data_IF_272409179450
#
_entry.id   IF_272409179450
#
_cell.length_a   1.000
_cell.length_b   1.000
_cell.length_c   1.000
_cell.angle_alpha   90.00
_cell.angle_beta   90.00
_cell.angle_gamma   90.00
#
_symmetry.space_group_name_H-M   'P 1'
#
loop_
_entity.id
_entity.type
_entity.pdbx_description
1 polymer ?
#
# COMPACT_ATOMS: atom_id res chain seq x y z
N UNK A 1 -8.31 -24.55 58.83
CA UNK A 1 -7.45 -24.30 57.76
C UNK A 1 -6.21 -23.75 57.91
N UNK A 2 -5.27 -23.89 57.62
CA UNK A 2 -4.16 -23.25 57.47
C UNK A 2 -3.44 -22.51 56.11
N UNK A 3 -3.74 -21.44 56.42
CA UNK A 3 -3.30 -20.93 55.03
C UNK A 3 -1.78 -20.79 55.15
N UNK A 4 -1.12 -21.67 54.19
CA UNK A 4 0.35 -21.56 54.17
C UNK A 4 0.93 -19.82 53.83
N UNK A 5 1.49 -19.27 54.54
CA UNK A 5 2.40 -18.20 53.94
C UNK A 5 3.44 -18.48 52.38
N UNK A 6 2.20 -17.37 52.07
CA UNK A 6 2.62 -17.39 50.55
C UNK A 6 3.62 -16.33 50.36
N UNK A 7 5.16 -16.90 49.34
CA UNK A 7 6.07 -16.28 49.58
C UNK A 7 5.81 -15.03 48.85
N UNK A 8 5.52 -13.65 49.01
CA UNK A 8 5.51 -12.46 47.75
C UNK A 8 6.42 -12.39 46.56
N UNK A 9 7.55 -12.78 47.26
CA UNK A 9 8.66 -12.19 46.49
C UNK A 9 8.13 -13.25 45.21
N UNK A 10 7.59 -14.94 45.57
CA UNK A 10 7.59 -15.89 44.08
C UNK A 10 5.80 -15.25 43.65
N UNK A 11 5.19 -15.01 44.03
CA UNK A 11 4.24 -14.46 43.53
C UNK A 11 4.44 -13.58 42.59
N UNK A 12 5.13 -12.32 43.16
CA UNK A 12 5.48 -10.85 42.42
C UNK A 12 6.52 -11.67 41.00
N UNK A 13 7.66 -12.31 41.23
CA UNK A 13 8.22 -13.03 40.09
C UNK A 13 7.38 -13.71 38.75
N UNK A 14 6.09 -14.52 39.47
CA UNK A 14 5.54 -15.10 38.73
C UNK A 14 4.41 -13.87 37.65
N UNK A 15 3.82 -13.07 38.63
CA UNK A 15 3.83 -11.93 37.89
C UNK A 15 3.81 -11.51 36.49
N UNK A 16 5.31 -11.07 37.26
CA UNK A 16 6.24 -10.02 35.93
C UNK A 16 6.60 -11.23 34.66
N UNK A 17 7.17 -12.53 35.33
CA UNK A 17 7.03 -13.39 34.26
C UNK A 17 6.00 -12.91 33.30
N UNK A 18 4.53 -14.10 33.41
CA UNK A 18 3.43 -13.74 33.29
C UNK A 18 2.86 -12.64 32.47
N UNK A 19 3.21 -11.10 32.72
CA UNK A 19 3.43 -10.15 31.93
C UNK A 19 4.51 -9.53 31.00
N UNK A 20 5.44 -10.13 30.97
CA UNK A 20 6.49 -10.57 30.03
C UNK A 20 6.06 -11.08 28.98
N UNK A 21 5.93 -12.50 29.42
CA UNK A 21 5.12 -13.24 27.81
C UNK A 21 3.14 -13.27 27.54
N UNK A 22 3.13 -12.39 28.36
CA UNK A 22 1.84 -11.31 27.37
C UNK A 22 2.32 -10.52 26.54
N UNK A 23 3.57 -9.62 26.79
CA UNK A 23 3.91 -8.44 26.29
C UNK A 23 4.70 -8.89 24.46
N UNK A 24 5.32 -10.21 24.62
CA UNK A 24 5.68 -11.42 23.93
C UNK A 24 4.78 -11.82 22.93
N UNK A 25 3.70 -11.99 23.10
CA UNK A 25 2.54 -12.75 22.65
C UNK A 25 1.75 -11.44 21.59
N UNK A 26 1.88 -10.22 22.24
CA UNK A 26 1.40 -9.45 21.38
C UNK A 26 1.58 -9.37 20.02
N UNK A 27 1.02 -9.73 18.73
CA UNK A 27 1.58 -9.35 17.19
C UNK A 27 1.79 -8.12 17.11
N UNK A 28 3.12 -8.26 17.33
CA UNK A 28 3.56 -6.65 16.53
C UNK A 28 2.71 -6.59 15.60
N UNK A 29 2.50 -5.31 15.01
CA UNK A 29 1.51 -4.89 13.67
C UNK A 29 2.61 -4.87 13.30
N UNK A 30 2.91 -6.21 12.50
CA UNK A 30 3.78 -6.24 10.83
C UNK A 30 2.46 -6.30 10.03
N UNK A 31 2.10 -4.75 9.11
CA UNK A 31 1.54 -4.33 8.25
C UNK A 31 2.39 -4.99 7.24
N UNK A 32 1.69 -5.58 5.68
CA UNK A 32 2.51 -6.80 5.08
C UNK A 32 3.16 -5.45 4.30
N UNK A 33 2.08 -4.52 4.21
CA UNK A 33 2.61 -3.32 3.53
C UNK A 33 2.78 -1.76 4.13
N UNK A 34 3.84 -1.05 4.15
CA UNK A 34 3.59 0.03 4.91
C UNK A 34 3.36 1.08 4.14
N UNK A 35 2.59 2.11 4.63
CA UNK A 35 2.05 3.89 3.72
C UNK A 35 3.22 3.82 2.88
N UNK A 36 2.73 4.73 1.77
CA UNK A 36 3.73 4.73 1.11
C UNK A 36 4.55 4.07 0.15
N UNK A 37 4.15 2.42 0.16
CA UNK A 37 4.22 1.88 -0.69
C UNK A 37 4.03 2.05 -1.89
N UNK A 38 4.46 1.91 -3.38
CA UNK A 38 4.17 1.91 -4.35
C UNK A 38 3.54 0.70 -5.32
N UNK A 39 2.33 0.72 -6.11
CA UNK A 39 1.72 -0.47 -6.24
C UNK A 39 1.82 -0.33 -7.68
N UNK A 40 2.06 -1.34 -8.72
CA UNK A 40 2.21 -1.62 -9.70
C UNK A 40 1.23 -2.49 -10.56
N UNK A 41 0.14 -2.31 -11.40
CA UNK A 41 -0.14 -3.12 -12.22
C UNK A 41 -0.16 -2.61 -14.04
N UNK A 42 -0.66 -3.77 -14.91
CA UNK A 42 -0.76 -3.72 -16.39
C UNK A 42 -1.92 -2.75 -16.35
N UNK A 43 -1.89 -2.56 -17.94
CA UNK A 43 -2.70 -1.82 -18.21
C UNK A 43 -3.75 -3.07 -18.31
N UNK A 44 -5.10 -2.57 -19.52
CA UNK A 44 -6.50 -3.72 -19.90
C UNK A 44 -5.34 -4.75 -20.95
N UNK A 45 -6.02 -5.92 -20.41
CA UNK A 45 -6.04 -7.48 -20.88
C UNK A 45 -4.28 -7.53 -20.45
N UNK A 46 -4.00 -7.09 -19.70
CA UNK A 46 -2.90 -7.57 -18.74
C UNK A 46 -1.35 -7.21 -19.26
N UNK A 47 -1.70 -5.85 -20.70
CA UNK A 47 -0.47 -5.42 -21.32
C UNK A 47 0.70 -4.66 -20.51
N UNK A 48 1.88 -4.71 -20.41
CA UNK A 48 2.72 -3.92 -19.68
C UNK A 48 4.28 -3.69 -20.62
N UNK A 49 4.83 -2.75 -21.34
CA UNK A 49 5.61 -3.26 -22.12
C UNK A 49 6.91 -3.59 -20.60
N UNK A 50 7.44 -4.82 -21.01
CA UNK A 50 8.72 -5.82 -20.55
C UNK A 50 8.22 -6.75 -20.00
N UNK A 51 6.70 -6.45 -19.42
CA UNK A 51 6.39 -7.71 -18.43
C UNK A 51 5.41 -8.71 -19.65
N UNK A 52 4.75 -8.08 -20.80
CA UNK A 52 4.19 -8.55 -21.85
C UNK A 52 5.31 -8.19 -23.36
N UNK A 53 4.93 -9.28 -24.21
CA UNK A 53 5.59 -8.91 -25.10
C UNK A 53 5.32 -8.07 -26.38
N UNK A 54 4.39 -6.84 -25.45
CA UNK A 54 3.56 -5.82 -26.48
C UNK A 54 4.53 -4.96 -26.19
N UNK A 55 4.38 -3.86 -27.46
CA UNK A 55 5.51 -3.13 -27.87
C UNK A 55 4.74 -1.73 -26.37
N UNK A 56 5.67 -0.36 -26.02
CA UNK A 56 5.53 0.55 -25.22
C UNK A 56 4.70 1.01 -26.46
N UNK A 57 4.54 1.49 -27.51
CA UNK A 57 3.59 2.25 -28.47
C UNK A 57 3.71 1.45 -29.71
N UNK A 58 2.94 1.44 -30.48
CA UNK A 58 2.73 1.27 -31.88
C UNK A 58 2.38 2.63 -32.63
N UNK A 59 2.65 2.68 -33.98
CA UNK A 59 2.17 3.91 -34.53
C UNK A 59 1.81 3.38 -36.01
N UNK A 60 0.01 3.38 -36.47
CA UNK A 60 -0.80 2.98 -37.37
C UNK A 60 -0.98 4.22 -38.20
N UNK A 61 -0.48 4.56 -39.37
CA UNK A 61 -0.52 5.66 -40.37
C UNK A 61 -0.05 6.68 -39.11
N UNK A 62 0.35 7.11 -38.42
CA UNK A 62 0.83 8.45 -37.73
C UNK A 62 0.64 8.31 -36.60
N UNK A 63 -0.88 7.67 -35.70
CA UNK A 63 -1.52 7.46 -35.11
C UNK A 63 -0.97 7.07 -34.00
N UNK A 64 -0.44 7.21 -32.72
CA UNK A 64 0.21 6.67 -31.26
C UNK A 64 -0.97 5.60 -31.16
N UNK A 65 -0.86 4.55 -30.81
CA UNK A 65 -1.86 3.29 -30.50
C UNK A 65 -1.13 2.21 -29.34
N UNK A 66 -1.86 1.60 -28.53
CA UNK A 66 -1.34 0.51 -28.02
C UNK A 66 -0.56 0.85 -27.15
N UNK A 67 -0.91 1.87 -26.06
CA UNK A 67 0.35 2.79 -25.36
C UNK A 67 0.07 1.51 -23.86
N UNK A 68 1.52 0.42 -23.73
CA UNK A 68 0.79 0.06 -22.83
C UNK A 68 2.13 -0.24 -21.57
N UNK A 69 1.98 1.11 -21.15
CA UNK A 69 2.75 1.74 -19.79
C UNK A 69 2.70 1.22 -18.24
N UNK A 70 1.83 0.49 -18.04
CA UNK A 70 1.52 -0.20 -17.07
C UNK A 70 0.38 0.94 -16.18
N UNK A 71 0.70 1.27 -14.87
CA UNK A 71 0.32 2.07 -13.85
C UNK A 71 0.64 1.89 -13.20
N UNK A 72 0.32 3.07 -12.07
CA UNK A 72 1.56 3.10 -10.72
C UNK A 72 0.46 4.00 -9.37
N UNK A 73 0.15 3.07 -8.51
CA UNK A 73 -0.66 4.09 -6.65
C UNK A 73 0.51 4.10 -5.88
N UNK A 74 0.20 5.14 -5.17
CA UNK A 74 0.75 4.84 -3.48
C UNK A 74 -0.33 4.63 -2.52
N UNK A 75 0.06 3.12 -1.88
CA UNK A 75 -0.68 2.64 -0.91
C UNK A 75 -0.70 4.13 0.53
N UNK A 76 -1.64 4.09 0.86
CA UNK A 76 -1.84 5.87 1.71
C UNK A 76 -2.13 5.23 2.88
N UNK A 77 -2.12 3.85 3.38
CA UNK A 77 -2.57 2.97 4.58
C UNK A 77 -4.29 3.25 4.89
N UNK A 78 -4.67 2.64 6.32
CA UNK A 78 -5.56 2.52 6.31
C UNK A 78 -6.72 4.11 6.74
N UNK A 79 -7.86 4.14 6.27
CA UNK A 79 -8.91 5.27 6.90
C UNK A 79 -10.16 4.36 7.46
N UNK A 80 -10.59 4.51 8.92
CA UNK A 80 -11.62 4.08 9.60
C UNK A 80 -11.63 2.11 8.82
N UNK A 81 -10.81 1.62 8.66
CA UNK A 81 -10.17 0.25 8.90
C UNK A 81 -10.07 -0.21 7.13
N UNK A 82 -10.59 0.78 6.33
CA UNK A 82 -10.40 0.42 4.76
C UNK A 82 -8.95 0.91 4.28
N UNK A 83 -8.44 0.32 3.33
CA UNK A 83 -7.11 0.54 3.19
C UNK A 83 -7.25 0.85 1.52
N UNK A 84 -6.74 1.98 1.65
CA UNK A 84 -6.59 3.59 -0.07
C UNK A 84 -5.38 3.62 -0.37
N UNK A 85 -5.50 3.88 -1.68
CA UNK A 85 -4.59 4.28 -2.63
C UNK A 85 -5.17 5.14 -3.16
N UNK A 86 -3.53 6.37 -3.62
CA UNK A 86 -3.67 7.90 -4.08
C UNK A 86 -3.24 7.43 -5.43
N UNK A 87 -3.99 7.55 -7.05
CA UNK A 87 -3.51 7.23 -8.08
C UNK A 87 -3.57 8.74 -8.97
N UNK A 88 -3.11 8.36 -10.55
CA UNK A 88 -3.72 9.63 -11.29
C UNK A 88 -3.99 8.91 -12.46
N UNK A 89 -5.67 9.73 -12.88
CA UNK A 89 -6.34 8.91 -13.13
C UNK A 89 -6.69 9.43 -14.69
N UNK A 90 -7.26 9.39 -15.86
CA UNK A 90 -7.70 10.39 -17.05
C UNK A 90 -8.57 11.63 -16.32
N UNK A 91 -9.41 11.45 -15.30
CA UNK A 91 -10.11 12.33 -14.46
C UNK A 91 -9.07 13.12 -13.67
N UNK A 92 -7.89 13.01 -13.20
CA UNK A 92 -7.43 13.82 -12.12
C UNK A 92 -6.84 12.76 -11.47
N UNK A 93 -6.08 13.27 -10.03
CA UNK A 93 -5.59 12.75 -9.31
C UNK A 93 -6.85 12.10 -7.93
N UNK A 94 -6.93 10.89 -8.07
CA UNK A 94 -7.98 10.45 -6.95
C UNK A 94 -7.37 9.42 -5.94
N UNK A 95 -8.40 9.50 -4.85
CA UNK A 95 -8.00 8.52 -3.64
C UNK A 95 -9.27 7.70 -3.69
N UNK A 96 -8.54 6.52 -3.92
CA UNK A 96 -9.63 5.13 -4.27
C UNK A 96 -9.24 4.19 -3.22
N UNK A 97 -10.56 3.18 -2.86
CA UNK A 97 -10.47 1.89 -2.19
C UNK A 97 -9.28 0.88 -2.65
N UNK A 98 -8.64 1.12 -2.22
CA UNK A 98 -7.29 -0.27 -2.58
C UNK A 98 -8.06 -1.84 -3.69
N UNK A 99 -9.59 -2.15 -3.31
CA UNK A 99 -9.83 -3.01 -3.90
C UNK A 99 -10.20 -3.07 -5.48
N UNK A 100 -10.56 -1.47 -5.54
CA UNK A 100 -10.63 -1.01 -7.12
C UNK A 100 -9.42 -0.74 -7.62
N UNK A 101 -7.94 -0.53 -6.87
CA UNK A 101 -6.38 -0.63 -7.43
C UNK A 101 -7.05 -1.73 -8.70
N UNK A 102 -6.98 -2.88 -8.57
CA UNK A 102 -7.20 -3.20 -9.96
C UNK A 102 -8.62 -3.71 -10.26
N UNK A 103 -8.61 -3.35 -11.80
CA UNK A 103 -9.85 -3.37 -12.27
C UNK A 103 -10.03 -4.95 -12.94
N UNK A 104 -9.82 -6.11 -12.55
CA UNK A 104 -10.24 -7.58 -12.83
C UNK A 104 -11.09 -7.51 -13.88
N UNK A 105 -12.01 -7.11 -14.33
CA UNK A 105 -13.20 -6.57 -15.32
C UNK A 105 -12.70 -6.62 -16.73
N UNK A 106 -11.53 -5.60 -16.70
CA UNK A 106 -10.65 -4.88 -17.54
C UNK A 106 -9.24 -6.19 -18.25
N UNK A 107 -9.53 -7.29 -17.17
CA UNK A 107 -8.34 -8.06 -17.63
C UNK A 107 -6.87 -7.66 -16.87
N UNK A 108 -6.68 -6.58 -16.30
CA UNK A 108 -5.49 -5.91 -15.62
C UNK A 108 -5.17 -6.72 -14.22
N UNK A 109 -3.26 -6.77 -14.21
CA UNK A 109 -3.09 -7.90 -13.35
C UNK A 109 -2.13 -6.68 -12.59
N UNK A 110 -2.08 -7.13 -11.24
CA UNK A 110 -1.10 -6.70 -10.25
C UNK A 110 -0.12 -7.36 -10.50
N UNK A 111 1.08 -6.49 -10.81
CA UNK A 111 2.48 -6.58 -10.68
C UNK A 111 3.48 -6.84 -9.71
N UNK A 112 3.12 -6.36 -8.35
CA UNK A 112 3.95 -5.79 -7.59
C UNK A 112 3.58 -4.64 -6.69
N UNK A 113 4.30 -5.38 -5.23
CA UNK A 113 4.61 -3.70 -4.53
C UNK A 113 5.96 -3.20 -4.09
N UNK A 114 6.52 -2.32 -4.51
CA UNK A 114 7.95 -1.55 -3.78
C UNK A 114 7.23 -0.67 -2.75
N UNK A 115 8.47 -1.18 -1.64
CA UNK A 115 8.81 -0.41 -0.38
C UNK A 115 9.93 0.45 -0.75
N UNK A 116 10.01 1.41 -0.40
CA UNK A 116 11.34 2.33 -0.65
C UNK A 116 12.01 2.10 0.48
N UNK A 117 13.62 1.74 0.29
CA UNK A 117 14.43 1.26 1.02
C UNK A 117 15.16 1.91 1.77
N UNK A 118 15.05 3.42 1.45
CA UNK A 118 16.05 4.49 1.72
C UNK A 118 15.21 5.62 2.32
N UNK A 119 13.83 5.21 2.50
CA UNK A 119 13.03 6.34 3.19
C UNK A 119 13.16 6.22 4.61
N UNK A 120 13.23 7.30 5.08
CA UNK A 120 13.01 7.65 6.65
C UNK A 120 11.95 7.77 7.00
N UNK A 121 11.25 7.35 8.23
CA UNK A 121 9.43 7.16 8.67
C UNK A 121 9.01 8.47 8.05
N UNK A 122 9.32 9.64 8.29
CA UNK A 122 9.37 11.28 8.52
C UNK A 122 9.08 11.54 6.99
N UNK A 123 9.91 10.84 6.12
CA UNK A 123 9.81 11.00 4.76
C UNK A 123 8.87 10.41 4.12
N UNK A 124 8.27 9.25 4.27
CA UNK A 124 7.80 8.21 4.23
C UNK A 124 6.28 8.84 4.41
N UNK A 125 6.09 9.33 5.26
CA UNK A 125 4.76 10.00 6.39
C UNK A 125 4.45 11.32 5.76
N UNK A 126 5.51 11.78 4.90
CA UNK A 126 5.47 13.09 3.84
C UNK A 126 4.98 13.28 2.69
N UNK A 127 5.68 11.55 2.06
CA UNK A 127 5.47 11.41 0.75
C UNK A 127 4.01 10.94 0.91
N UNK A 128 3.01 10.41 1.87
CA UNK A 128 1.73 10.25 1.53
C UNK A 128 1.00 10.63 2.23
N UNK A 129 1.39 11.60 2.93
CA UNK A 129 0.47 13.35 3.25
C UNK A 129 0.10 14.15 1.86
N UNK A 130 1.69 14.16 1.07
CA UNK A 130 1.57 15.25 -0.10
C UNK A 130 0.54 14.19 -1.09
N UNK A 131 0.45 13.00 -1.23
CA UNK A 131 -0.25 12.38 -1.83
C UNK A 131 -2.23 12.43 -1.53
N UNK A 132 -2.53 12.38 -0.10
CA UNK A 132 -3.59 12.61 0.00
C UNK A 132 -3.78 14.19 -0.54
N UNK A 133 -3.13 14.99 0.38
CA UNK A 133 -3.71 16.53 -0.47
C UNK A 133 -3.55 16.63 -1.61
N UNK A 134 -2.82 16.13 -2.73
CA UNK A 134 -2.95 16.07 -4.20
C UNK A 134 -4.81 15.41 -5.09
N UNK A 135 -4.45 14.37 -4.23
CA UNK A 135 -6.04 14.05 -4.31
C UNK A 135 -7.27 14.59 -3.55
N UNK A 136 -6.77 15.44 -2.78
CA UNK A 136 -8.35 16.24 -2.10
C UNK A 136 -8.42 17.85 -2.88
N UNK A 137 -6.99 18.07 -3.39
CA UNK A 137 -6.81 19.30 -4.23
C UNK A 137 -8.09 19.03 -5.48
N UNK A 138 -8.34 18.03 -5.76
CA UNK A 138 -8.80 17.68 -7.09
C UNK A 138 -8.29 18.15 -8.51
N UNK A 139 -7.32 18.20 -8.25
CA UNK A 139 -6.08 18.42 -9.73
C UNK A 139 -6.82 17.85 -10.73
N UNK A 140 -7.42 18.39 -11.93
CA UNK A 140 -7.43 17.60 -13.40
C UNK A 140 -5.91 16.95 -14.17
N UNK A 141 -6.38 15.91 -14.58
CA UNK A 141 -5.32 15.57 -15.55
C UNK A 141 -4.94 16.40 -16.10
N UNK A 142 -2.90 16.15 -16.52
CA UNK A 142 -2.67 17.01 -17.06
C UNK A 142 -2.24 16.44 -18.50
N UNK A 143 -2.93 16.94 -19.74
CA UNK A 143 -2.88 16.68 -20.76
C UNK A 143 -1.66 16.98 -21.48
N UNK A 144 -1.32 18.10 -21.45
CA UNK A 144 0.11 19.16 -22.00
C UNK A 144 1.25 18.16 -22.10
#
# INVERSE_FOLDING_TARGET
MKFKNLNYKKVLAWFISLFASIFLLLPGVCRAMPPGTLLYRTTDEGKMFGYSGDPLVESVAGVMTGINPGHVGIYIGQEEGIDYVVEALAGGIVKNKLEYFINESLGEKFLGAKIPKDLSPLRQAKAVTLAKNLAEANLNYDLN
#
